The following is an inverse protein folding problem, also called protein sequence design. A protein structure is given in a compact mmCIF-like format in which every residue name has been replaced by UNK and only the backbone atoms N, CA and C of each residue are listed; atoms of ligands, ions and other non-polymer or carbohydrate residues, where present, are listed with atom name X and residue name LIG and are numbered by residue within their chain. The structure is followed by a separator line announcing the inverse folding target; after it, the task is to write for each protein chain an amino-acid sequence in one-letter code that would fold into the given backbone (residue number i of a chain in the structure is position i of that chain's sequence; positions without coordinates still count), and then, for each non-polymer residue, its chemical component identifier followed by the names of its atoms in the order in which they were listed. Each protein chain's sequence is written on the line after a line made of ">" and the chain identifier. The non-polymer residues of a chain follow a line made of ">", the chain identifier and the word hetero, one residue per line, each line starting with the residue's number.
data_IF_533817613209
#
_entry.id   IF_533817613209
#
_cell.length_a   1.000
_cell.length_b   1.000
_cell.length_c   1.000
_cell.angle_alpha   90.00
_cell.angle_beta   90.00
_cell.angle_gamma   90.00
#
_symmetry.space_group_name_H-M   'P 1'
#
loop_
_entity.id
_entity.type
_entity.pdbx_description
1 polymer ?
#
# COMPACT_ATOMS: atom_id res chain seq x y z
N UNK A 1 88.54 69.54 51.07
CA UNK A 1 88.02 69.47 49.73
C UNK A 1 87.92 67.97 49.73
N UNK A 2 88.93 67.70 49.63
CA UNK A 2 88.82 65.73 49.37
C UNK A 2 87.74 65.43 49.72
N UNK A 3 87.61 65.46 51.02
CA UNK A 3 86.54 64.87 51.97
C UNK A 3 85.41 64.82 51.57
N UNK A 4 85.21 66.01 51.42
CA UNK A 4 83.82 66.86 50.58
C UNK A 4 83.72 66.28 49.08
N UNK A 5 84.82 66.01 48.59
CA UNK A 5 83.99 65.45 47.33
C UNK A 5 83.91 64.35 46.95
N UNK A 6 84.77 63.66 48.26
CA UNK A 6 84.33 62.42 48.46
C UNK A 6 82.92 61.73 48.88
N UNK A 7 82.26 62.54 49.61
CA UNK A 7 80.87 62.53 50.54
C UNK A 7 80.09 62.49 49.37
N UNK A 8 80.09 63.78 48.25
CA UNK A 8 79.14 64.41 46.97
C UNK A 8 79.30 63.09 45.75
N UNK A 9 80.51 62.08 45.48
CA UNK A 9 80.29 61.39 44.86
C UNK A 9 79.82 59.81 45.27
N UNK A 10 79.70 59.51 46.86
CA UNK A 10 79.48 59.07 47.76
C UNK A 10 77.59 58.96 47.67
N UNK A 11 77.29 59.89 47.53
CA UNK A 11 75.66 60.57 47.45
C UNK A 11 75.24 60.19 46.29
N UNK A 12 76.06 60.50 45.03
CA UNK A 12 75.97 60.73 44.00
C UNK A 12 75.70 58.45 43.21
N UNK A 13 76.59 57.80 43.87
CA UNK A 13 76.53 56.67 43.78
C UNK A 13 75.41 55.84 44.22
N UNK A 14 74.72 55.99 45.67
CA UNK A 14 73.45 55.72 46.44
C UNK A 14 72.38 56.12 45.17
N UNK A 15 72.33 57.43 45.07
CA UNK A 15 71.35 57.99 44.05
C UNK A 15 71.48 57.29 42.56
N UNK A 16 72.57 56.64 42.00
CA UNK A 16 72.94 55.70 41.09
C UNK A 16 72.15 54.28 41.81
N UNK A 17 72.77 53.84 42.61
CA UNK A 17 72.03 52.45 43.25
C UNK A 17 70.22 52.57 43.04
N UNK A 18 69.92 53.24 43.78
CA UNK A 18 68.53 53.47 44.23
C UNK A 18 67.53 53.41 42.99
N UNK A 19 68.25 54.23 41.79
CA UNK A 19 67.31 54.34 40.48
C UNK A 19 67.73 52.92 39.64
N UNK A 20 68.87 52.16 39.99
CA UNK A 20 68.69 50.68 39.29
C UNK A 20 67.99 49.56 39.81
N UNK A 21 67.98 49.78 41.29
CA UNK A 21 67.00 49.13 41.75
C UNK A 21 65.83 49.28 41.51
N UNK A 22 64.92 50.37 41.14
CA UNK A 22 64.07 51.08 41.05
C UNK A 22 63.50 50.27 39.78
N UNK A 23 64.59 50.23 38.75
CA UNK A 23 64.48 49.89 37.22
C UNK A 23 64.24 48.39 36.98
N UNK A 24 65.18 47.73 38.07
CA UNK A 24 64.87 46.47 38.22
C UNK A 24 63.55 45.83 38.51
N UNK A 25 63.01 46.21 39.76
CA UNK A 25 61.78 46.15 40.21
C UNK A 25 61.22 46.58 39.07
N UNK A 26 61.33 47.53 38.27
CA UNK A 26 60.33 47.83 36.97
C UNK A 26 60.56 46.82 36.21
N UNK A 27 61.40 46.38 35.91
CA UNK A 27 61.65 44.78 34.93
C UNK A 27 61.05 43.53 34.89
N UNK A 28 61.26 43.68 36.59
CA UNK A 28 60.81 42.11 37.00
C UNK A 28 59.02 42.03 37.01
N UNK A 29 58.71 43.26 37.40
CA UNK A 29 56.91 43.60 37.24
C UNK A 29 56.26 43.91 35.22
N UNK A 30 57.34 43.55 34.91
CA UNK A 30 57.19 43.75 33.07
C UNK A 30 57.11 42.27 33.01
N UNK A 31 58.08 41.54 33.20
CA UNK A 31 58.55 40.37 33.02
C UNK A 31 57.53 38.93 33.50
N UNK A 32 56.88 39.72 34.81
CA UNK A 32 55.48 38.91 35.32
C UNK A 32 54.36 39.29 34.53
N UNK A 33 53.99 40.30 34.09
CA UNK A 33 53.18 40.91 33.05
C UNK A 33 53.16 40.01 32.14
N UNK A 34 54.15 39.96 31.34
CA UNK A 34 54.14 39.21 30.03
C UNK A 34 54.34 37.70 29.98
N UNK A 35 54.75 37.27 31.10
CA UNK A 35 54.38 35.96 31.24
C UNK A 35 52.97 35.47 31.69
N UNK A 36 51.98 36.41 32.09
CA UNK A 36 50.45 36.40 32.30
C UNK A 36 50.19 35.95 31.48
N UNK A 37 50.67 37.02 29.84
CA UNK A 37 49.89 37.28 28.96
C UNK A 37 50.26 35.98 27.59
N UNK A 38 51.27 35.57 28.42
CA UNK A 38 52.22 34.17 27.29
C UNK A 38 50.95 33.33 27.81
N UNK A 39 50.86 33.05 28.87
CA UNK A 39 49.61 31.69 29.46
C UNK A 39 48.31 32.19 28.95
N UNK A 40 48.04 33.34 28.98
CA UNK A 40 46.32 33.71 28.48
C UNK A 40 46.37 33.62 26.71
N UNK A 41 47.77 33.67 26.20
CA UNK A 41 47.60 33.52 24.95
C UNK A 41 47.39 31.98 24.55
N UNK A 42 47.92 31.28 24.92
CA UNK A 42 48.15 29.84 25.04
C UNK A 42 46.97 29.12 25.12
N UNK A 43 46.60 29.36 26.28
CA UNK A 43 44.57 29.34 26.68
C UNK A 43 44.24 29.13 25.65
N UNK A 44 43.89 31.04 25.11
CA UNK A 44 43.10 30.81 23.54
C UNK A 44 43.63 30.51 22.97
N UNK A 45 44.73 30.16 22.62
CA UNK A 45 45.03 28.86 21.12
C UNK A 45 44.81 28.01 21.57
N UNK A 46 44.47 27.27 22.18
CA UNK A 46 43.66 25.47 22.91
C UNK A 46 42.19 25.68 22.46
N UNK A 47 41.91 26.83 23.29
CA UNK A 47 40.55 27.14 22.89
C UNK A 47 39.88 27.43 21.13
N UNK A 48 41.09 27.72 20.91
CA UNK A 48 40.52 27.59 19.02
C UNK A 48 41.36 26.93 18.12
N UNK A 49 41.81 25.89 18.81
CA UNK A 49 41.92 24.66 18.36
C UNK A 49 40.71 23.65 18.77
N UNK A 50 40.30 23.76 19.54
CA UNK A 50 39.12 22.92 20.01
C UNK A 50 37.97 23.20 19.21
N UNK A 51 37.43 24.60 18.99
CA UNK A 51 36.61 25.45 18.66
C UNK A 51 36.58 24.95 16.67
N UNK A 52 37.67 24.46 16.17
CA UNK A 52 38.21 24.54 14.71
C UNK A 52 38.07 23.21 14.57
N UNK A 53 38.12 22.29 15.42
CA UNK A 53 37.78 20.60 15.30
C UNK A 53 36.07 20.39 15.38
N UNK A 54 35.74 21.26 16.44
CA UNK A 54 34.60 21.67 16.40
C UNK A 54 33.82 21.78 15.25
N UNK A 55 34.35 22.47 14.40
CA UNK A 55 33.36 23.10 13.27
C UNK A 55 33.73 22.02 11.91
N UNK A 56 35.24 21.56 12.08
CA UNK A 56 35.53 20.62 11.35
C UNK A 56 34.35 18.98 11.21
N UNK A 57 33.78 18.80 12.49
CA UNK A 57 33.24 17.49 12.67
C UNK A 57 31.42 17.76 12.27
N UNK A 58 31.40 18.80 12.91
CA UNK A 58 29.84 19.93 11.98
C UNK A 58 30.04 19.84 10.70
N UNK A 59 30.99 20.03 10.02
CA UNK A 59 31.01 20.10 8.58
C UNK A 59 30.57 18.92 7.86
N UNK A 60 31.88 17.87 8.40
CA UNK A 60 31.39 16.56 7.66
C UNK A 60 30.05 15.65 8.18
N UNK A 61 29.35 16.22 9.14
CA UNK A 61 27.63 15.75 9.25
C UNK A 61 26.86 16.70 8.41
N UNK A 62 27.20 18.02 8.26
CA UNK A 62 25.87 18.15 7.07
C UNK A 62 26.60 17.52 6.07
N UNK A 63 27.94 17.53 5.76
CA UNK A 63 27.84 17.22 4.22
C UNK A 63 27.42 15.49 3.92
N UNK A 64 27.22 14.76 4.93
CA UNK A 64 27.06 13.93 5.09
C UNK A 64 25.43 13.22 5.29
N UNK A 65 24.14 14.66 5.65
CA UNK A 65 23.27 14.98 5.49
C UNK A 65 22.74 15.04 4.88
N UNK A 66 23.46 16.15 3.92
CA UNK A 66 23.00 16.61 2.46
C UNK A 66 23.25 15.50 1.47
N UNK A 67 24.11 14.21 1.29
CA UNK A 67 24.19 12.74 0.44
C UNK A 67 22.82 12.19 0.68
N UNK A 68 22.24 12.23 1.90
CA UNK A 68 21.33 11.37 2.80
C UNK A 68 19.92 11.73 2.01
N UNK A 69 20.04 13.22 1.71
CA UNK A 69 18.95 14.11 1.43
C UNK A 69 18.95 13.64 0.26
N UNK A 70 20.04 13.65 -0.72
CA UNK A 70 20.01 13.31 -2.13
C UNK A 70 19.50 12.20 -2.39
N UNK A 71 19.96 11.22 -1.43
CA UNK A 71 19.65 9.50 -2.07
C UNK A 71 18.12 9.43 -1.85
N UNK A 72 17.52 10.31 -0.72
CA UNK A 72 16.45 10.02 -0.55
C UNK A 72 15.31 10.76 -1.39
N UNK A 73 15.99 11.93 -2.18
CA UNK A 73 15.31 12.72 -3.67
C UNK A 73 14.97 11.83 -4.45
N UNK A 74 16.16 10.99 -4.82
CA UNK A 74 16.35 9.79 -5.89
C UNK A 74 14.99 8.87 -5.69
N UNK A 75 15.03 8.17 -4.34
CA UNK A 75 13.97 7.15 -4.39
C UNK A 75 13.11 7.73 -4.34
N UNK A 76 12.16 9.23 -3.81
CA UNK A 76 11.17 9.48 -3.85
C UNK A 76 11.06 9.81 -5.50
N UNK A 77 11.76 10.09 -6.29
CA UNK A 77 11.72 10.05 -7.83
C UNK A 77 11.29 8.73 -8.37
N UNK A 78 12.02 8.23 -8.16
CA UNK A 78 11.75 6.67 -8.86
C UNK A 78 10.49 5.87 -8.10
N UNK A 79 10.05 6.37 -7.08
CA UNK A 79 8.86 5.80 -6.85
C UNK A 79 7.36 6.71 -7.17
N UNK A 80 7.34 8.04 -7.37
CA UNK A 80 6.71 8.82 -8.15
C UNK A 80 6.71 7.97 -9.77
N UNK A 81 8.11 8.01 -10.16
CA UNK A 81 7.38 7.12 -11.57
C UNK A 81 7.02 5.64 -11.53
N UNK A 82 7.07 4.67 -10.82
CA UNK A 82 6.87 3.63 -10.78
C UNK A 82 5.27 3.67 -10.37
N UNK A 83 4.70 4.60 -9.32
CA UNK A 83 2.92 4.53 -9.13
C UNK A 83 2.44 5.58 -10.25
N UNK A 84 3.04 5.88 -11.33
CA UNK A 84 2.22 6.80 -12.93
C UNK A 84 2.36 5.26 -13.31
N UNK A 85 3.28 4.79 -13.25
CA UNK A 85 3.43 3.71 -14.38
C UNK A 85 2.22 2.50 -13.58
N UNK A 86 1.95 2.22 -12.93
CA UNK A 86 1.10 1.79 -12.07
C UNK A 86 -0.17 2.40 -12.76
N UNK A 87 -0.99 3.74 -12.46
CA UNK A 87 -1.90 4.17 -12.81
C UNK A 87 -2.16 4.30 -14.39
N UNK A 88 -1.57 4.25 -15.08
CA UNK A 88 -1.48 4.12 -16.87
C UNK A 88 -2.39 2.88 -16.69
N UNK A 89 -1.35 2.08 -15.92
CA UNK A 89 -1.37 0.47 -16.27
C UNK A 89 -3.24 0.06 -15.82
N UNK A 90 -3.49 0.90 -14.91
CA UNK A 90 -5.04 0.65 -13.89
C UNK A 90 -5.65 1.38 -15.24
N UNK A 91 -6.05 2.68 -15.57
CA UNK A 91 -5.87 2.93 -16.77
C UNK A 91 -6.42 2.45 -17.86
N UNK A 92 -5.38 1.83 -18.09
CA UNK A 92 -5.59 0.62 -19.58
C UNK A 92 -6.45 -0.43 -18.84
N UNK A 93 -6.40 -0.95 -17.63
CA UNK A 93 -7.62 -2.28 -17.38
C UNK A 93 -8.83 -1.83 -17.42
N UNK A 94 -9.24 -0.55 -16.84
CA UNK A 94 -10.20 -0.09 -16.52
C UNK A 94 -10.94 -0.22 -18.29
N UNK A 95 -10.78 0.73 -19.03
CA UNK A 95 -10.52 1.08 -20.14
C UNK A 95 -11.38 -0.60 -21.14
N UNK A 96 -10.15 -1.66 -21.23
CA UNK A 96 -10.58 -2.94 -21.02
C UNK A 96 -11.85 -3.61 -20.93
N UNK A 97 -11.77 -3.63 -19.32
CA UNK A 97 -13.38 -3.80 -18.78
C UNK A 97 -14.12 -3.05 -18.93
N UNK A 98 -14.28 -1.95 -19.44
CA UNK A 98 -15.53 -1.22 -20.10
C UNK A 98 -15.60 -1.62 -21.85
N UNK A 99 -14.71 -1.84 -22.31
CA UNK A 99 -15.01 -2.97 -23.52
C UNK A 99 -15.87 -4.26 -23.56
N UNK A 100 -14.93 -5.02 -22.73
CA UNK A 100 -15.80 -6.16 -22.09
C UNK A 100 -17.26 -6.66 -21.68
N UNK A 101 -17.58 -5.43 -20.83
CA UNK A 101 -18.74 -4.89 -20.47
C UNK A 101 -19.96 -4.92 -21.46
N UNK A 102 -19.03 -3.71 -22.38
CA UNK A 102 -20.06 -3.22 -23.68
C UNK A 102 -20.51 -4.25 -24.41
N UNK A 103 -19.17 -5.36 -24.75
CA UNK A 103 -18.88 -6.39 -25.77
C UNK A 103 -20.61 -7.47 -25.28
N UNK A 104 -20.22 -7.60 -24.12
CA UNK A 104 -21.95 -8.74 -23.11
C UNK A 104 -22.82 -8.19 -23.09
N UNK A 105 -23.18 -6.87 -22.93
CA UNK A 105 -24.24 -5.93 -22.60
C UNK A 105 -24.72 -6.52 -24.10
N UNK A 106 -23.93 -5.91 -25.38
CA UNK A 106 -24.90 -6.56 -27.11
C UNK A 106 -24.55 -7.90 -27.24
N UNK A 107 -24.45 -8.78 -26.92
CA UNK A 107 -23.99 -9.96 -27.19
C UNK A 107 -25.11 -11.17 -26.24
N UNK A 108 -25.10 -10.47 -24.99
CA UNK A 108 -26.07 -11.11 -23.64
C UNK A 108 -28.20 -11.75 -24.65
N UNK A 109 -28.35 -10.09 -24.74
CA UNK A 109 -29.84 -10.34 -25.05
C UNK A 109 -29.96 -10.99 -26.19
N UNK A 110 -30.01 -11.02 -26.97
CA UNK A 110 -29.75 -11.94 -28.31
C UNK A 110 -29.96 -13.68 -28.18
N UNK A 111 -28.68 -13.67 -26.91
CA UNK A 111 -28.70 -15.30 -26.75
C UNK A 111 -30.05 -15.39 -25.56
N UNK A 112 -30.27 -14.78 -24.85
CA UNK A 112 -31.05 -15.00 -23.74
C UNK A 112 -32.41 -15.16 -24.38
N UNK A 113 -32.52 -13.94 -25.29
CA UNK A 113 -33.96 -14.23 -26.44
C UNK A 113 -34.19 -15.44 -27.24
N UNK A 114 -32.95 -16.21 -27.98
CA UNK A 114 -33.17 -17.26 -28.51
C UNK A 114 -33.43 -18.56 -27.46
N UNK A 115 -32.75 -18.02 -26.02
CA UNK A 115 -32.87 -19.22 -25.16
C UNK A 115 -34.61 -19.41 -24.49
N UNK A 116 -34.88 -18.12 -24.15
CA UNK A 116 -36.37 -17.95 -23.90
C UNK A 116 -37.43 -18.40 -24.78
N UNK A 117 -37.20 -17.89 -25.93
CA UNK A 117 -38.44 -18.77 -27.21
C UNK A 117 -37.85 -20.41 -27.29
N UNK A 118 -36.63 -20.75 -27.55
CA UNK A 118 -36.88 -22.50 -27.11
C UNK A 118 -37.53 -23.00 -26.11
N UNK A 119 -37.49 -22.39 -24.72
CA UNK A 119 -37.55 -22.81 -23.55
C UNK A 119 -39.54 -22.35 -23.69
N UNK A 120 -39.81 -21.73 -24.23
CA UNK A 120 -41.12 -21.17 -24.44
C UNK A 120 -41.92 -22.34 -24.79
N UNK A 121 -41.31 -22.50 -26.38
CA UNK A 121 -41.84 -23.60 -27.09
C UNK A 121 -41.62 -24.98 -26.36
N UNK A 122 -40.56 -25.64 -25.83
CA UNK A 122 -40.46 -26.41 -24.94
C UNK A 122 -41.69 -26.11 -23.69
N UNK A 123 -42.18 -25.54 -23.16
CA UNK A 123 -42.87 -25.53 -22.15
C UNK A 123 -44.37 -25.60 -23.18
N UNK A 124 -44.62 -25.15 -24.04
CA UNK A 124 -46.00 -25.20 -24.81
C UNK A 124 -45.97 -26.68 -25.20
N UNK A 125 -45.20 -26.80 -26.40
CA UNK A 125 -45.24 -28.26 -26.53
C UNK A 125 -45.33 -29.70 -25.63
N UNK A 126 -44.82 -29.62 -24.27
CA UNK A 126 -45.11 -30.30 -22.88
C UNK A 126 -46.61 -29.96 -22.37
N UNK A 127 -46.73 -29.08 -22.36
CA UNK A 127 -48.24 -28.46 -21.99
C UNK A 127 -49.46 -29.09 -22.85
N UNK A 128 -49.03 -28.90 -24.31
CA UNK A 128 -49.97 -29.40 -25.18
C UNK A 128 -50.00 -30.84 -24.92
N UNK A 129 -48.58 -31.70 -24.90
CA UNK A 129 -49.25 -33.11 -25.02
C UNK A 129 -49.70 -33.74 -23.68
N UNK A 130 -49.35 -33.10 -22.39
CA UNK A 130 -50.31 -32.92 -21.55
C UNK A 130 -51.20 -32.75 -21.38
N UNK A 131 -52.34 -31.56 -21.96
CA UNK A 131 -53.83 -31.81 -22.54
C UNK A 131 -54.19 -32.77 -23.38
N UNK A 132 -53.55 -33.18 -24.31
CA UNK A 132 -53.71 -33.59 -25.55
C UNK A 132 -53.96 -35.61 -25.28
N UNK A 133 -52.67 -35.83 -23.71
CA UNK A 133 -52.48 -37.13 -23.28
C UNK A 133 -54.00 -37.69 -22.44
N UNK A 134 -54.89 -36.47 -22.31
CA UNK A 134 -55.81 -37.26 -21.31
C UNK A 134 -57.31 -37.95 -22.00
N UNK A 135 -56.79 -38.70 -23.20
CA UNK A 135 -57.80 -39.37 -24.20
C UNK A 135 -57.42 -40.83 -24.59
N UNK A 136 -56.47 -41.09 -24.06
CA UNK A 136 -55.78 -42.63 -24.18
C UNK A 136 -55.28 -43.11 -23.01
N UNK A 137 -56.06 -44.44 -22.01
CA UNK A 137 -55.61 -44.82 -21.22
C UNK A 137 -54.97 -45.30 -19.25
N UNK A 138 -56.32 -45.57 -19.43
CA UNK A 138 -56.14 -46.86 -17.85
C UNK A 138 -54.72 -47.15 -17.72
N UNK A 139 -53.94 -47.29 -17.10
CA UNK A 139 -53.47 -48.37 -15.69
C UNK A 139 -52.18 -47.86 -14.95
N UNK A 140 -52.29 -48.11 -13.95
CA UNK A 140 -51.61 -47.86 -12.65
C UNK A 140 -50.06 -48.29 -12.63
N UNK A 141 -49.43 -46.63 -12.14
CA UNK A 141 -48.05 -46.62 -11.68
C UNK A 141 -47.73 -45.29 -11.42
N UNK A 142 -46.83 -45.24 -10.06
CA UNK A 142 -46.67 -43.64 -10.21
C UNK A 142 -46.34 -42.55 -10.80
N UNK A 143 -47.26 -41.61 -10.80
CA UNK A 143 -47.14 -40.78 -11.96
C UNK A 143 -47.30 -40.85 -13.27
N UNK A 144 -48.05 -40.67 -14.27
CA UNK A 144 -49.05 -40.77 -15.37
C UNK A 144 -47.42 -39.70 -16.06
N UNK A 145 -47.90 -39.55 -17.76
CA UNK A 145 -47.35 -39.07 -18.43
C UNK A 145 -47.19 -37.17 -18.00
N UNK A 146 -47.93 -36.78 -17.81
CA UNK A 146 -48.74 -35.26 -16.96
C UNK A 146 -47.93 -35.01 -15.66
N UNK A 147 -47.56 -35.97 -14.97
CA UNK A 147 -46.78 -36.18 -14.07
C UNK A 147 -45.04 -35.94 -14.23
N UNK A 148 -45.34 -36.66 -15.02
CA UNK A 148 -43.56 -36.98 -15.57
C UNK A 148 -42.87 -35.41 -16.20
N UNK A 149 -43.71 -34.77 -16.94
CA UNK A 149 -43.99 -33.83 -17.83
C UNK A 149 -43.52 -32.71 -16.38
N UNK A 150 -44.84 -32.32 -15.76
CA UNK A 150 -43.96 -31.52 -14.45
C UNK A 150 -42.98 -32.10 -14.21
N UNK A 151 -42.57 -32.96 -13.49
CA UNK A 151 -41.07 -33.23 -12.96
C UNK A 151 -40.12 -32.98 -13.55
N UNK A 152 -40.27 -33.03 -15.28
CA UNK A 152 -39.14 -32.44 -16.22
C UNK A 152 -38.90 -30.68 -15.58
N UNK A 153 -40.28 -29.75 -15.77
CA UNK A 153 -40.16 -28.55 -15.68
C UNK A 153 -39.67 -27.92 -14.37
N UNK A 154 -39.90 -29.19 -13.35
CA UNK A 154 -39.15 -28.41 -11.95
C UNK A 154 -38.23 -29.04 -11.66
N UNK A 155 -37.52 -29.81 -12.41
CA UNK A 155 -36.17 -30.31 -12.56
C UNK A 155 -35.08 -29.01 -13.44
N UNK A 156 -36.01 -28.43 -14.28
CA UNK A 156 -35.56 -27.62 -15.65
C UNK A 156 -35.22 -26.17 -14.73
N UNK A 157 -36.10 -25.71 -13.83
CA UNK A 157 -36.05 -24.59 -12.66
C UNK A 157 -35.11 -25.06 -11.79
N UNK A 158 -35.06 -25.93 -11.31
CA UNK A 158 -34.13 -26.03 -10.31
C UNK A 158 -32.68 -25.95 -10.57
N UNK A 159 -31.98 -26.26 -12.13
CA UNK A 159 -30.96 -26.38 -12.54
C UNK A 159 -30.59 -24.78 -12.63
N UNK A 160 -31.94 -24.10 -13.10
CA UNK A 160 -31.33 -22.87 -13.84
C UNK A 160 -31.55 -21.74 -12.66
N UNK A 161 -32.15 -22.04 -11.45
CA UNK A 161 -31.72 -21.22 -10.00
C UNK A 161 -30.51 -21.50 -9.42
N UNK A 162 -29.98 -22.32 -9.58
CA UNK A 162 -28.83 -23.15 -8.68
C UNK A 162 -28.00 -22.53 -10.02
N UNK A 163 -27.75 -22.90 -11.20
CA UNK A 163 -26.89 -21.84 -12.44
C UNK A 163 -26.31 -20.61 -11.87
N UNK A 164 -28.04 -19.66 -11.92
CA UNK A 164 -28.05 -18.46 -11.83
C UNK A 164 -27.41 -17.88 -10.68
N UNK A 165 -27.58 -18.97 -9.20
CA UNK A 165 -26.97 -17.95 -7.80
C UNK A 165 -25.69 -18.38 -8.05
N UNK A 166 -25.13 -19.36 -8.66
CA UNK A 166 -23.53 -19.23 -8.94
C UNK A 166 -23.04 -18.03 -9.27
N UNK A 167 -23.63 -17.65 -10.68
CA UNK A 167 -23.09 -16.37 -11.34
C UNK A 167 -23.40 -15.24 -10.31
N UNK A 168 -24.58 -15.00 -9.54
CA UNK A 168 -24.55 -14.18 -8.64
C UNK A 168 -24.14 -13.85 -7.71
N UNK A 169 -23.42 -14.84 -6.93
CA UNK A 169 -21.87 -15.04 -6.15
C UNK A 169 -21.05 -14.23 -6.50
N UNK A 170 -20.41 -14.78 -7.85
CA UNK A 170 -19.55 -14.54 -8.20
C UNK A 170 -19.50 -12.99 -8.99
N UNK A 171 -20.42 -12.45 -9.15
CA UNK A 171 -20.38 -10.76 -9.84
C UNK A 171 -20.75 -9.76 -8.81
N UNK A 172 -21.30 -10.00 -7.48
CA UNK A 172 -21.66 -9.27 -5.95
C UNK A 172 -22.47 -8.39 -6.29
N UNK A 173 -23.77 -8.63 -7.18
CA UNK A 173 -24.68 -7.99 -7.88
C UNK A 173 -26.37 -8.01 -7.45
N UNK A 174 -26.09 -9.15 -6.58
CA UNK A 174 -27.57 -9.65 -6.00
C UNK A 174 -27.40 -9.83 -4.36
N UNK A 175 -27.98 -9.29 -3.52
CA UNK A 175 -28.70 -9.66 -1.92
C UNK A 175 -28.61 -11.63 -2.19
N UNK A 176 -27.26 -12.69 -1.38
CA UNK A 176 -27.25 -13.86 -1.57
C UNK A 176 -28.55 -14.53 -0.63
N UNK A 177 -28.51 -15.82 -0.71
CA UNK A 177 -29.50 -15.78 -0.05
C UNK A 177 -28.92 -16.50 1.53
N UNK A 178 -27.85 -17.08 1.45
CA UNK A 178 -27.23 -16.77 2.88
C UNK A 178 -26.04 -15.88 2.85
N UNK A 179 -25.56 -15.16 3.95
CA UNK A 179 -24.35 -14.79 4.44
C UNK A 179 -23.00 -15.41 3.69
N UNK A 180 -22.68 -16.89 3.99
CA UNK A 180 -21.73 -17.19 3.78
C UNK A 180 -21.68 -18.32 1.99
N UNK A 181 -20.64 -17.51 1.35
CA UNK A 181 -20.45 -17.80 -0.02
C UNK A 181 -20.35 -19.45 0.08
N UNK A 182 -19.42 -20.02 0.96
CA UNK A 182 -19.62 -21.86 0.84
C UNK A 182 -21.15 -22.08 0.68
N UNK A 183 -21.75 -22.13 1.61
CA UNK A 183 -23.24 -22.42 1.57
C UNK A 183 -24.17 -21.47 0.49
N UNK A 184 -23.47 -20.82 0.06
CA UNK A 184 -24.39 -20.51 -1.22
C UNK A 184 -23.60 -21.19 -2.56
N UNK A 185 -22.61 -21.30 -2.70
CA UNK A 185 -22.59 -22.65 -3.26
C UNK A 185 -22.75 -23.95 -3.43
N UNK A 186 -22.60 -24.49 -2.06
CA UNK A 186 -23.27 -25.88 -1.36
C UNK A 186 -24.43 -25.95 -2.25
N UNK A 187 -25.43 -24.92 -1.88
CA UNK A 187 -26.99 -25.14 -2.24
C UNK A 187 -27.25 -25.05 -3.77
N UNK A 188 -26.25 -24.15 -4.27
CA UNK A 188 -26.74 -24.14 -5.93
C UNK A 188 -26.00 -25.53 -6.82
N UNK A 189 -24.77 -26.21 -5.97
CA UNK A 189 -24.48 -26.93 -6.52
C UNK A 189 -25.46 -28.30 -6.73
N UNK A 190 -25.94 -28.31 -5.48
CA UNK A 190 -27.25 -28.97 -4.71
C UNK A 190 -27.97 -28.94 -6.20
N UNK A 191 -28.71 -28.06 -6.16
CA UNK A 191 -30.41 -27.47 -6.95
C UNK A 191 -29.82 -28.02 -8.45
N UNK A 192 -28.54 -27.84 -8.93
CA UNK A 192 -28.78 -28.59 -10.35
C UNK A 192 -28.40 -29.74 -10.67
N UNK A 193 -27.98 -30.58 -9.22
CA UNK A 193 -27.71 -32.24 -9.26
C UNK A 193 -29.30 -32.92 -8.87
N UNK A 194 -30.16 -31.96 -8.51
CA UNK A 194 -31.09 -32.42 -8.15
C UNK A 194 -32.58 -32.21 -9.30
N UNK A 195 -32.00 -31.19 -10.12
CA UNK A 195 -32.81 -30.35 -11.18
C UNK A 195 -32.76 -31.30 -12.66
N UNK A 196 -31.29 -31.78 -12.61
CA UNK A 196 -30.92 -32.87 -13.45
C UNK A 196 -31.35 -34.66 -13.39
N UNK A 197 -31.30 -34.66 -11.84
CA UNK A 197 -31.62 -36.37 -12.05
C UNK A 197 -33.37 -36.19 -11.97
N UNK A 198 -33.99 -34.64 -11.67
CA UNK A 198 -35.39 -34.55 -12.01
C UNK A 198 -35.44 -34.73 -13.45
N UNK A 199 -35.06 -34.29 -14.29
CA UNK A 199 -34.82 -34.16 -15.67
C UNK A 199 -34.58 -36.09 -16.12
N UNK A 200 -33.54 -36.77 -15.76
CA UNK A 200 -33.34 -37.94 -16.19
C UNK A 200 -34.14 -38.51 -15.56
N UNK A 201 -35.16 -38.68 -14.26
CA UNK A 201 -36.18 -39.62 -14.08
C UNK A 201 -37.81 -39.38 -14.97
N UNK A 202 -37.78 -37.70 -15.40
CA UNK A 202 -38.61 -37.41 -16.68
C UNK A 202 -38.73 -38.05 -18.38
N UNK A 203 -37.20 -37.83 -18.36
CA UNK A 203 -36.90 -38.84 -19.71
C UNK A 203 -36.77 -40.36 -19.46
N UNK A 204 -36.27 -41.09 -18.43
CA UNK A 204 -36.45 -42.38 -18.21
C UNK A 204 -37.56 -43.13 -18.32
N UNK A 205 -38.69 -42.64 -17.76
CA UNK A 205 -40.09 -43.03 -18.16
C UNK A 205 -40.65 -42.70 -19.81
N UNK A 206 -40.04 -42.30 -20.80
CA UNK A 206 -40.47 -42.09 -22.17
C UNK A 206 -39.87 -43.18 -22.96
N UNK A 207 -39.16 -44.06 -22.13
CA UNK A 207 -38.66 -45.62 -22.83
C UNK A 207 -39.29 -46.43 -22.52
#
# INVERSE_FOLDING_TARGET
>A
EREAELDEREGELDRLKDRLDQREEGLDKRADDLSERAAELDEREERLREHREELVDRSDELDAREQEIEAGEEDLADRRAAIKEREQSLDERAAELDRQEATLERYLPDQIEEVEEELASAVEGAVYSAMEGYSAEESSGRFGTVGNVLLGLVGLVLVLVGAFNVIAVQAGSIPTLFTSEAINYGVSAFLVVIGLAANLAAAASRV
#
